data_IF_170848100094
#
_entry.id   IF_170848100094
#
_cell.length_a   1.000
_cell.length_b   1.000
_cell.length_c   1.000
_cell.angle_alpha   90.00
_cell.angle_beta   90.00
_cell.angle_gamma   90.00
#
_symmetry.space_group_name_H-M   'P 1'
#
loop_
_entity.id
_entity.type
_entity.pdbx_description
1 polymer ?
#
# COMPACT_ATOMS: atom_id res chain seq x y z
N UNK A 1 -9.85 23.02 -8.50
CA UNK A 1 -9.40 23.20 -9.39
C UNK A 1 -8.17 24.01 -9.67
N UNK A 2 -8.10 25.29 -8.78
CA UNK A 2 -7.40 26.70 -9.40
C UNK A 2 -5.98 26.81 -8.30
N UNK A 3 -6.22 25.85 -7.67
CA UNK A 3 -4.81 25.60 -6.16
C UNK A 3 -3.96 24.68 -6.89
N UNK A 4 -4.71 23.13 -7.49
CA UNK A 4 -4.07 22.36 -7.52
C UNK A 4 -3.55 22.38 -9.30
N UNK A 5 -3.88 23.47 -10.07
CA UNK A 5 -3.03 24.24 -11.11
C UNK A 5 -1.96 24.74 -11.02
N UNK A 6 -2.00 25.99 -9.87
CA UNK A 6 -1.14 26.69 -9.60
C UNK A 6 -0.27 26.00 -8.42
N UNK A 7 -0.10 24.70 -8.24
CA UNK A 7 0.69 23.88 -7.41
C UNK A 7 1.56 23.25 -8.74
N UNK A 8 1.17 22.49 -9.14
CA UNK A 8 1.90 21.78 -10.95
C UNK A 8 2.52 22.83 -11.12
N UNK A 9 1.73 24.19 -11.58
CA UNK A 9 2.28 25.47 -12.34
C UNK A 9 3.63 25.76 -11.92
N UNK A 10 3.59 25.69 -10.18
CA UNK A 10 4.94 26.05 -9.34
C UNK A 10 6.35 24.83 -9.52
N UNK A 11 5.65 23.82 -9.57
CA UNK A 11 6.61 22.43 -9.94
C UNK A 11 7.26 22.53 -11.50
N UNK A 12 6.30 22.86 -11.99
CA UNK A 12 6.99 23.20 -13.70
C UNK A 12 8.16 24.59 -13.78
N UNK A 13 7.54 25.45 -12.99
CA UNK A 13 8.68 26.94 -13.16
C UNK A 13 10.04 26.27 -12.74
N UNK A 14 10.02 25.27 -11.27
CA UNK A 14 11.13 24.96 -10.38
C UNK A 14 11.76 24.50 -11.46
N UNK A 15 11.61 22.94 -12.26
CA UNK A 15 11.81 22.35 -12.82
C UNK A 15 12.65 23.02 -14.27
N UNK A 16 12.06 24.03 -14.74
CA UNK A 16 12.35 24.90 -15.72
C UNK A 16 13.77 25.59 -15.51
N UNK A 17 13.68 26.36 -14.40
CA UNK A 17 14.93 27.12 -13.94
C UNK A 17 15.81 26.08 -13.43
N UNK A 18 16.07 24.88 -12.79
CA UNK A 18 16.61 23.88 -12.91
C UNK A 18 17.11 23.62 -13.82
N UNK A 19 16.37 23.20 -14.83
CA UNK A 19 16.71 22.94 -16.21
C UNK A 19 17.91 23.78 -16.86
N UNK A 20 17.66 25.27 -16.88
CA UNK A 20 18.40 26.38 -17.52
C UNK A 20 19.78 26.84 -16.33
N UNK A 21 19.38 26.08 -14.98
CA UNK A 21 20.55 26.60 -14.44
C UNK A 21 21.96 24.88 -14.76
N UNK A 22 21.50 24.02 -14.71
CA UNK A 22 22.24 22.77 -15.33
C UNK A 22 22.84 23.21 -16.77
N UNK A 23 21.81 23.60 -18.12
CA UNK A 23 21.90 24.15 -19.19
C UNK A 23 23.25 24.96 -19.76
N UNK A 24 23.34 26.04 -18.61
CA UNK A 24 23.63 26.61 -18.74
C UNK A 24 25.29 27.07 -17.80
N UNK A 25 25.26 25.70 -16.82
CA UNK A 25 26.24 25.26 -16.48
C UNK A 25 26.62 26.26 -14.78
N UNK A 26 26.69 25.54 -13.73
CA UNK A 26 26.66 26.17 -12.50
C UNK A 26 27.60 27.50 -12.75
N UNK A 27 27.71 28.08 -13.35
CA UNK A 27 28.56 29.62 -13.48
C UNK A 27 27.62 30.88 -13.51
N UNK A 28 27.54 30.79 -12.02
CA UNK A 28 26.78 32.30 -11.34
C UNK A 28 27.38 33.25 -12.17
N UNK A 29 26.09 34.13 -13.02
CA UNK A 29 26.10 35.24 -13.24
C UNK A 29 27.23 36.11 -13.18
N UNK A 30 28.16 36.69 -13.33
CA UNK A 30 29.06 37.40 -12.93
C UNK A 30 29.31 39.20 -13.93
N UNK A 31 29.78 39.96 -13.33
CA UNK A 31 30.14 40.58 -13.73
C UNK A 31 31.70 41.03 -14.31
N UNK A 32 31.61 41.37 -15.62
CA UNK A 32 33.40 41.88 -15.98
C UNK A 32 33.67 43.51 -15.52
N UNK A 33 34.06 43.36 -14.95
CA UNK A 33 34.78 44.99 -14.33
C UNK A 33 36.45 45.23 -15.21
N UNK A 34 36.11 45.98 -16.15
CA UNK A 34 37.48 46.79 -17.10
C UNK A 34 37.60 48.17 -16.09
N UNK A 35 39.10 48.46 -15.67
CA UNK A 35 39.88 49.74 -15.33
C UNK A 35 39.70 50.85 -16.30
N UNK A 36 39.36 50.63 -17.61
CA UNK A 36 39.13 51.60 -19.10
C UNK A 36 38.39 51.08 -19.44
N UNK A 37 37.59 52.59 -20.16
CA UNK A 37 36.77 51.95 -20.99
C UNK A 37 36.81 51.59 -22.28
N UNK A 38 36.02 50.50 -22.63
CA UNK A 38 36.12 49.77 -23.89
C UNK A 38 35.27 50.51 -24.87
N UNK A 39 35.84 50.00 -26.56
CA UNK A 39 35.19 50.46 -27.14
C UNK A 39 34.52 49.55 -28.03
N UNK A 40 33.58 49.78 -28.55
CA UNK A 40 32.14 49.11 -28.98
C UNK A 40 32.71 47.89 -30.01
N UNK A 41 33.84 47.93 -30.50
CA UNK A 41 34.32 46.40 -31.33
C UNK A 41 34.99 45.44 -30.25
N UNK A 42 35.47 46.01 -29.25
CA UNK A 42 35.97 45.51 -27.95
C UNK A 42 34.85 44.63 -26.94
N UNK A 43 33.98 45.64 -26.71
CA UNK A 43 32.60 45.29 -26.04
C UNK A 43 32.30 43.82 -26.84
N UNK A 44 32.17 43.94 -27.84
CA UNK A 44 31.04 43.31 -29.19
C UNK A 44 32.53 41.76 -28.75
N UNK A 45 33.25 41.57 -29.26
CA UNK A 45 34.54 40.47 -29.31
C UNK A 45 34.48 39.93 -27.81
N UNK A 46 34.78 40.95 -26.49
CA UNK A 46 34.38 40.06 -25.72
C UNK A 46 33.11 39.59 -25.23
N UNK A 47 32.01 39.97 -25.91
CA UNK A 47 30.43 39.44 -25.50
C UNK A 47 30.84 38.14 -26.51
N UNK A 48 31.23 37.93 -27.58
CA UNK A 48 31.29 36.96 -28.63
C UNK A 48 31.87 35.58 -27.92
N UNK A 49 33.39 36.13 -27.06
CA UNK A 49 34.13 35.16 -26.30
C UNK A 49 33.78 34.71 -25.24
N UNK A 50 32.67 35.49 -24.13
CA UNK A 50 31.73 35.10 -23.47
C UNK A 50 31.13 34.05 -23.48
N UNK A 51 30.03 34.19 -24.92
CA UNK A 51 28.82 33.24 -25.36
C UNK A 51 29.92 31.83 -25.32
N UNK A 52 30.62 31.95 -26.25
CA UNK A 52 31.28 30.31 -26.23
C UNK A 52 32.02 30.03 -24.97
N UNK A 53 31.80 30.14 -23.92
CA UNK A 53 32.31 29.80 -22.66
C UNK A 53 30.70 29.39 -21.71
N UNK A 54 29.58 29.48 -22.21
CA UNK A 54 28.09 29.41 -21.81
C UNK A 54 27.80 27.89 -21.95
N UNK A 55 27.47 27.22 -21.62
CA UNK A 55 26.55 26.33 -21.49
C UNK A 55 27.05 25.16 -21.15
N UNK A 56 26.35 23.73 -20.62
CA UNK A 56 27.25 22.72 -19.90
C UNK A 56 28.28 21.99 -20.30
N UNK A 57 28.15 21.98 -21.99
CA UNK A 57 29.59 21.26 -22.81
C UNK A 57 30.53 22.05 -22.78
N UNK A 58 30.76 23.18 -22.12
CA UNK A 58 31.66 24.18 -21.60
C UNK A 58 31.72 24.39 -20.66
N UNK A 59 31.45 23.44 -19.52
CA UNK A 59 31.75 23.74 -18.20
C UNK A 59 32.95 23.99 -17.98
N UNK A 60 34.13 23.89 -16.86
CA UNK A 60 35.44 23.22 -16.70
C UNK A 60 36.04 24.17 -17.60
N UNK A 61 35.92 24.76 -18.96
CA UNK A 61 36.80 25.54 -19.60
C UNK A 61 37.30 27.43 -18.78
N UNK A 62 38.87 27.20 -18.84
CA UNK A 62 39.06 28.38 -18.16
C UNK A 62 39.13 29.90 -19.26
N UNK A 63 38.66 30.65 -18.75
CA UNK A 63 38.50 31.53 -19.74
C UNK A 63 39.63 32.91 -19.41
N UNK A 64 40.84 32.98 -20.46
CA UNK A 64 41.09 34.02 -19.99
C UNK A 64 41.16 35.75 -20.14
N UNK A 65 41.15 36.22 -19.29
CA UNK A 65 41.28 38.01 -19.33
C UNK A 65 42.53 38.66 -19.32
N UNK A 66 42.41 39.44 -20.63
CA UNK A 66 43.34 40.21 -21.10
C UNK A 66 43.17 41.54 -20.44
N UNK A 67 43.83 42.18 -20.25
CA UNK A 67 43.65 44.18 -20.02
C UNK A 67 43.46 44.36 -18.43
N UNK A 68 43.81 43.64 -17.30
CA UNK A 68 43.52 44.01 -16.25
C UNK A 68 42.27 43.41 -15.69
N UNK A 69 41.15 42.83 -16.32
CA UNK A 69 39.61 42.81 -16.46
C UNK A 69 39.79 41.34 -15.25
N UNK A 70 38.32 41.91 -14.35
CA UNK A 70 38.30 40.71 -13.52
C UNK A 70 37.24 40.55 -13.37
N UNK A 71 36.50 39.22 -13.31
CA UNK A 71 35.52 38.20 -13.18
C UNK A 71 34.98 38.13 -12.11
N UNK A 72 33.97 38.91 -11.42
CA UNK A 72 33.14 39.02 -10.06
C UNK A 72 32.01 38.18 -10.25
N UNK A 73 32.54 36.89 -9.67
CA UNK A 73 31.32 36.01 -9.53
C UNK A 73 30.51 36.09 -8.45
N UNK A 74 29.30 36.05 -8.46
CA UNK A 74 28.59 36.15 -7.83
C UNK A 74 27.73 34.45 -7.33
N UNK A 75 28.62 34.23 -6.50
CA UNK A 75 28.60 32.94 -6.37
C UNK A 75 27.51 32.48 -5.25
N UNK A 76 26.43 31.75 -6.34
CA UNK A 76 24.96 31.14 -5.47
C UNK A 76 25.20 29.80 -5.08
N UNK A 77 26.26 29.66 -3.86
CA UNK A 77 26.33 28.23 -4.01
C UNK A 77 25.04 27.69 -2.90
N UNK A 78 24.37 28.10 -2.24
CA UNK A 78 23.24 27.73 -1.37
C UNK A 78 21.68 27.16 -2.20
N UNK A 79 21.90 27.12 -3.62
CA UNK A 79 20.46 26.94 -4.58
C UNK A 79 20.55 25.55 -4.97
N UNK A 80 21.74 24.96 -5.15
CA UNK A 80 21.68 23.49 -5.31
C UNK A 80 20.84 22.64 -4.27
N UNK A 81 20.88 22.65 -3.44
CA UNK A 81 20.25 22.64 -1.93
C UNK A 81 19.27 22.15 -1.61
N UNK A 82 18.67 23.87 -1.99
CA UNK A 82 17.64 24.35 -2.14
C UNK A 82 16.54 24.07 -2.81
N UNK A 83 17.57 23.54 -4.26
CA UNK A 83 16.40 23.48 -5.72
C UNK A 83 16.24 21.93 -5.59
N UNK A 84 16.63 21.19 -4.69
CA UNK A 84 16.43 19.82 -4.81
C UNK A 84 15.58 19.29 -3.96
N UNK A 85 15.64 20.34 -2.26
CA UNK A 85 14.43 20.51 -1.75
C UNK A 85 13.38 20.58 -2.14
N UNK A 86 13.35 21.85 -3.09
CA UNK A 86 11.85 22.50 -3.71
C UNK A 86 11.50 21.31 -4.45
N UNK A 87 12.32 20.60 -5.15
CA UNK A 87 11.60 19.26 -6.05
C UNK A 87 10.87 18.19 -5.21
N UNK A 88 11.56 18.08 -4.04
CA UNK A 88 11.16 16.95 -3.53
C UNK A 88 9.30 17.63 -2.44
N UNK A 89 9.51 18.40 -1.97
CA UNK A 89 8.48 19.08 -2.12
C UNK A 89 7.57 19.19 -2.87
N UNK A 90 7.60 19.57 -3.93
CA UNK A 90 6.58 19.38 -5.12
C UNK A 90 5.79 18.27 -5.59
N UNK A 91 6.85 17.37 -5.31
CA UNK A 91 5.84 15.96 -5.18
C UNK A 91 4.82 15.63 -4.32
N UNK A 92 5.58 15.93 -3.05
CA UNK A 92 4.59 16.15 -1.98
C UNK A 92 3.36 16.73 -2.01
N UNK A 93 4.00 18.05 -2.09
CA UNK A 93 2.53 18.58 -2.99
C UNK A 93 1.12 17.95 -3.89
N UNK A 94 1.83 17.73 -5.24
CA UNK A 94 1.09 17.24 -6.00
C UNK A 94 0.62 15.82 -5.88
N UNK A 95 0.96 14.96 -4.57
CA UNK A 95 0.57 13.86 -4.23
C UNK A 95 -0.61 14.16 -3.48
N UNK A 96 -0.47 14.95 -2.51
CA UNK A 96 -1.68 15.71 -1.27
C UNK A 96 -3.12 16.03 -2.27
N UNK A 97 -2.56 16.60 -3.39
CA UNK A 97 -3.60 17.18 -4.29
C UNK A 97 -4.27 15.39 -5.16
N UNK A 98 -3.84 14.57 -4.98
CA UNK A 98 -4.21 13.25 -5.36
C UNK A 98 -4.62 12.83 -4.51
N UNK A 99 -4.53 12.77 -3.09
CA UNK A 99 -4.71 12.23 -2.15
C UNK A 99 -3.77 10.64 -2.25
N UNK A 100 -2.97 10.92 -2.75
CA UNK A 100 -1.97 9.61 -3.06
C UNK A 100 -0.69 9.94 -2.00
N UNK A 101 -0.89 8.65 -1.52
CA UNK A 101 0.60 8.90 0.02
C UNK A 101 1.34 8.82 -1.00
N UNK A 102 2.90 9.34 -0.90
CA UNK A 102 4.72 9.75 -1.49
C UNK A 102 4.95 8.34 -1.45
N UNK A 103 5.00 7.33 -0.76
CA UNK A 103 5.22 6.17 -0.73
C UNK A 103 4.75 5.12 -2.23
N UNK A 104 3.98 5.65 -2.72
CA UNK A 104 3.17 5.11 -3.64
C UNK A 104 4.09 5.33 -5.19
N UNK A 105 4.16 6.34 -5.33
CA UNK A 105 5.06 7.32 -6.14
C UNK A 105 6.50 7.01 -5.81
N UNK A 106 7.28 6.01 -4.53
CA UNK A 106 8.58 5.65 -4.90
C UNK A 106 9.22 6.77 -4.18
N UNK A 107 8.35 8.01 -3.43
CA UNK A 107 9.13 9.15 -2.94
C UNK A 107 8.88 8.74 -1.95
N UNK A 108 9.84 8.02 -0.77
CA UNK A 108 10.63 7.84 0.66
C UNK A 108 11.76 8.86 1.09
N UNK A 109 11.50 9.66 1.32
CA UNK A 109 12.76 10.74 1.59
C UNK A 109 12.49 10.82 3.15
N UNK A 110 11.68 10.84 3.66
CA UNK A 110 11.70 10.26 5.04
C UNK A 110 11.12 9.03 5.41
N UNK A 111 11.53 7.98 5.70
CA UNK A 111 10.92 6.66 6.24
C UNK A 111 11.08 7.36 8.41
N UNK A 112 10.49 8.01 8.44
CA UNK A 112 9.67 8.23 10.03
C UNK A 112 8.91 7.12 10.02
N UNK A 113 8.91 6.27 11.07
CA UNK A 113 8.60 5.20 11.29
C UNK A 113 6.98 5.53 11.52
N UNK A 114 6.29 5.99 10.93
CA UNK A 114 4.62 6.19 11.07
C UNK A 114 4.15 4.80 10.31
N UNK A 115 4.93 4.18 9.48
CA UNK A 115 4.48 3.21 9.14
C UNK A 115 5.14 1.79 9.74
N UNK A 116 5.38 1.44 10.52
CA UNK A 116 5.93 -0.28 10.91
C UNK A 116 5.63 -1.17 9.99
N UNK A 117 4.54 -1.17 9.59
CA UNK A 117 3.76 -1.96 8.50
C UNK A 117 3.56 -1.81 7.58
N UNK A 118 4.16 -2.46 6.20
CA UNK A 118 3.40 -1.90 4.56
C UNK A 118 2.09 -2.40 4.50
N UNK A 119 1.22 -3.04 5.30
CA UNK A 119 -0.05 -2.88 5.66
C UNK A 119 -0.85 -2.31 5.95
N UNK A 120 -0.52 -1.34 7.28
CA UNK A 120 -0.82 0.32 7.34
C UNK A 120 -0.94 1.34 6.48
N UNK A 121 0.08 1.21 6.06
CA UNK A 121 0.21 2.55 4.42
C UNK A 121 -0.83 2.02 3.35
N UNK A 122 -0.77 1.14 3.16
CA UNK A 122 -2.13 0.44 2.13
C UNK A 122 -3.12 0.44 2.48
N UNK A 123 -3.60 0.33 3.63
CA UNK A 123 -4.65 -0.04 4.25
C UNK A 123 -5.22 1.81 4.31
N UNK A 124 -4.27 2.88 4.92
CA UNK A 124 -4.62 4.03 4.77
C UNK A 124 -4.55 4.56 2.73
N UNK A 125 -3.97 4.06 2.18
CA UNK A 125 -4.17 4.56 0.74
C UNK A 125 -5.65 4.08 0.54
N UNK A 126 -5.85 2.69 0.57
CA UNK A 126 -7.14 1.92 0.58
C UNK A 126 -8.70 3.24 1.30
N UNK A 127 -8.30 3.36 2.25
CA UNK A 127 -9.28 4.30 3.01
C UNK A 127 -10.02 5.59 2.84
N UNK A 128 -8.65 5.95 2.47
CA UNK A 128 -8.28 7.57 1.82
C UNK A 128 -8.05 8.03 0.08
N UNK A 129 -7.72 7.10 -0.41
CA UNK A 129 -7.79 7.65 -1.47
C UNK A 129 -8.89 6.86 -2.70
N UNK A 130 -8.75 5.43 -2.73
CA UNK A 130 -9.68 5.13 -3.25
C UNK A 130 -10.61 4.49 -3.12
N UNK A 131 -11.88 4.02 -1.88
CA UNK A 131 -13.07 3.92 -1.31
C UNK A 131 -13.31 4.90 -1.70
N UNK A 132 -13.41 6.24 -1.59
CA UNK A 132 -14.20 7.49 -2.14
C UNK A 132 -13.94 7.60 -3.54
N UNK A 133 -13.19 7.01 -4.88
CA UNK A 133 -13.23 6.57 -5.90
C UNK A 133 -14.33 5.76 -6.26
N UNK A 134 -14.00 4.93 -5.79
CA UNK A 134 -14.97 3.39 -5.89
C UNK A 134 -16.16 3.09 -5.91
N UNK A 135 -16.50 4.28 -4.29
CA UNK A 135 -18.13 4.51 -4.12
C UNK A 135 -18.58 5.51 -5.02
N UNK A 136 -18.26 6.37 -5.50
CA UNK A 136 -18.63 7.05 -6.73
C UNK A 136 -18.94 6.57 -7.95
N UNK A 137 -17.91 5.39 -8.71
CA UNK A 137 -18.21 4.54 -9.32
C UNK A 137 -19.02 3.74 -9.01
N UNK A 138 -19.37 3.30 -8.49
CA UNK A 138 -20.50 1.92 -7.84
C UNK A 138 -21.88 3.03 -7.49
N UNK A 139 -21.98 4.28 -7.50
CA UNK A 139 -23.41 5.34 -7.42
C UNK A 139 -23.74 5.46 -8.93
N UNK A 140 -22.41 5.49 -9.49
CA UNK A 140 -22.70 5.68 -10.67
C UNK A 140 -23.35 4.57 -11.81
N UNK A 141 -22.80 3.48 -11.56
CA UNK A 141 -23.13 2.19 -12.04
C UNK A 141 -24.93 1.84 -11.46
N UNK A 142 -25.26 1.99 -10.63
CA UNK A 142 -26.31 1.62 -9.58
C UNK A 142 -27.34 2.60 -10.11
N UNK A 143 -26.89 4.20 -10.58
CA UNK A 143 -28.14 5.24 -10.98
C UNK A 143 -28.16 4.64 -12.30
N UNK A 144 -27.13 4.47 -13.67
CA UNK A 144 -26.92 4.40 -14.80
C UNK A 144 -27.75 3.05 -15.51
N UNK A 145 -27.51 1.97 -14.61
CA UNK A 145 -27.46 0.73 -15.26
C UNK A 145 -28.35 -0.10 -14.57
N UNK A 146 -28.37 0.25 -13.22
CA UNK A 146 -29.46 -0.69 -12.10
C UNK A 146 -30.82 0.50 -11.85
N UNK A 147 -30.99 1.47 -12.37
CA UNK A 147 -32.30 2.76 -12.53
C UNK A 147 -33.07 2.12 -10.86
N UNK A 148 -32.23 2.08 -9.68
CA UNK A 148 -32.96 1.49 -8.58
C UNK A 148 -33.68 0.08 -8.83
N UNK A 149 -33.13 -0.65 -9.20
CA UNK A 149 -33.91 -2.34 -9.24
C UNK A 149 -32.84 -2.65 -7.86
N UNK A 150 -33.30 -3.04 -6.51
CA UNK A 150 -33.19 -3.06 -5.01
C UNK A 150 -32.53 -5.05 -5.47
N UNK A 151 -32.98 -5.68 -6.34
CA UNK A 151 -32.40 -6.75 -6.52
C UNK A 151 -30.72 -7.41 -6.51
N UNK A 152 -30.27 -5.96 -7.63
CA UNK A 152 -28.85 -5.92 -7.97
C UNK A 152 -28.21 -5.22 -7.20
N UNK A 153 -26.51 -5.19 -6.83
CA UNK A 153 -26.12 -4.18 -6.46
C UNK A 153 -24.72 -4.09 -6.97
N UNK A 154 -23.77 -3.21 -7.14
CA UNK A 154 -22.44 -3.16 -7.90
C UNK A 154 -21.84 -3.06 -6.46
N UNK A 155 -20.53 -3.70 -6.02
CA UNK A 155 -19.91 -3.57 -5.50
C UNK A 155 -18.26 -4.15 -6.05
N UNK A 156 -17.13 -3.03 -5.59
CA UNK A 156 -15.66 -3.15 -5.98
C UNK A 156 -15.32 -4.25 -4.80
N UNK A 157 -14.45 -5.11 -5.39
CA UNK A 157 -13.76 -6.10 -4.32
C UNK A 157 -12.81 -5.43 -3.62
N UNK A 158 -12.28 -4.82 -3.35
CA UNK A 158 -10.87 -4.29 -2.60
C UNK A 158 -10.69 -5.30 -1.81
N UNK A 159 -10.94 -6.25 -1.26
CA UNK A 159 -10.13 -7.44 -1.09
C UNK A 159 -9.22 -7.93 -1.25
N UNK A 160 -8.88 -7.52 -2.69
CA UNK A 160 -7.86 -7.81 -3.93
C UNK A 160 -6.42 -6.93 -3.48
N UNK A 161 -6.79 -5.99 -2.97
CA UNK A 161 -5.84 -5.12 -2.59
C UNK A 161 -5.33 -5.35 -0.44
N UNK A 162 -6.03 -6.33 0.09
CA UNK A 162 -5.66 -6.80 1.08
C UNK A 162 -5.12 -8.28 0.71
N UNK A 163 -5.58 -8.78 -0.23
CA UNK A 163 -4.80 -9.82 -0.69
C UNK A 163 -3.35 -10.43 -0.20
N UNK A 164 -2.61 -9.05 -1.10
CA UNK A 164 -1.21 -8.67 -0.65
C UNK A 164 -1.06 -9.31 0.71
N UNK A 165 -1.76 -8.71 1.46
CA UNK A 165 -1.43 -9.71 2.79
C UNK A 165 -2.68 -10.91 3.62
N UNK A 166 -2.47 -11.94 2.71
CA UNK A 166 -2.93 -13.57 3.55
C UNK A 166 -2.89 -13.73 4.79
N UNK A 167 -1.85 -12.76 5.67
CA UNK A 167 -2.02 -13.10 6.97
C UNK A 167 -2.66 -12.86 7.76
N UNK A 168 -2.73 -11.32 7.71
CA UNK A 168 -3.76 -10.80 8.80
C UNK A 168 -5.23 -11.09 8.20
N UNK A 169 -5.79 -11.36 6.86
CA UNK A 169 -6.65 -11.95 5.93
C UNK A 169 -6.98 -13.20 6.85
N UNK A 170 -6.35 -13.66 6.93
CA UNK A 170 -6.51 -15.52 7.70
C UNK A 170 -6.73 -15.28 8.95
N UNK A 171 -5.77 -14.59 9.65
CA UNK A 171 -6.00 -14.15 11.01
C UNK A 171 -7.70 -13.56 11.49
N UNK A 172 -7.84 -12.33 10.60
CA UNK A 172 -9.49 -12.00 10.99
C UNK A 172 -10.45 -13.15 9.90
N UNK A 173 -10.61 -13.63 9.56
CA UNK A 173 -11.11 -14.92 9.23
C UNK A 173 -11.19 -15.68 10.16
N UNK A 174 -10.02 -16.16 10.84
CA UNK A 174 -9.71 -17.18 12.44
C UNK A 174 -10.25 -16.76 13.11
N UNK A 175 -10.06 -15.48 13.43
CA UNK A 175 -10.76 -15.08 15.06
C UNK A 175 -12.76 -14.95 14.78
N UNK A 176 -12.90 -14.48 13.34
CA UNK A 176 -14.65 -14.33 13.31
C UNK A 176 -15.22 -15.61 13.58
N UNK A 177 -14.62 -16.99 12.56
CA UNK A 177 -14.56 -18.37 12.82
C UNK A 177 -14.91 -18.64 14.48
N UNK A 178 -14.05 -18.07 14.81
CA UNK A 178 -13.59 -18.71 16.45
C UNK A 178 -14.43 -17.95 17.54
N UNK A 179 -14.69 -17.31 17.29
CA UNK A 179 -15.27 -16.19 18.21
C UNK A 179 -17.23 -16.54 17.57
N UNK A 180 -17.03 -16.87 16.21
CA UNK A 180 -18.66 -17.62 15.78
C UNK A 180 -19.56 -16.49 15.48
N UNK A 181 -19.35 -14.95 15.24
CA UNK A 181 -20.37 -13.95 15.06
C UNK A 181 -20.02 -13.62 13.26
N UNK A 182 -19.48 -15.01 12.58
CA UNK A 182 -19.35 -14.92 11.24
C UNK A 182 -19.47 -16.41 10.88
N UNK A 183 -19.88 -16.91 10.10
CA UNK A 183 -20.53 -18.15 9.22
C UNK A 183 -19.46 -18.43 8.00
N UNK A 184 -19.28 -19.72 7.76
CA UNK A 184 -18.11 -20.32 6.73
C UNK A 184 -18.50 -19.74 5.33
N UNK A 185 -19.70 -19.56 5.12
CA UNK A 185 -20.43 -18.90 3.83
C UNK A 185 -20.50 -17.51 4.25
N UNK A 186 -20.74 -16.78 4.93
CA UNK A 186 -20.52 -15.49 5.08
C UNK A 186 -19.05 -14.95 4.88
N UNK A 187 -17.80 -15.65 5.04
CA UNK A 187 -16.61 -15.51 4.47
C UNK A 187 -16.19 -15.73 3.31
N UNK A 188 -17.09 -16.93 2.67
CA UNK A 188 -17.29 -16.96 1.22
C UNK A 188 -17.65 -15.94 -0.02
N UNK A 189 -18.85 -15.41 0.68
CA UNK A 189 -19.75 -14.27 0.58
C UNK A 189 -18.55 -13.04 0.33
N UNK A 190 -18.19 -12.81 1.59
CA UNK A 190 -16.94 -11.46 0.91
C UNK A 190 -15.81 -12.08 -0.12
N UNK A 191 -15.17 -13.52 0.52
CA UNK A 191 -14.40 -13.98 -1.03
C UNK A 191 -15.39 -13.97 -2.32
N UNK A 192 -16.20 -13.65 -2.68
CA UNK A 192 -17.29 -13.90 -3.80
C UNK A 192 -16.93 -15.06 -4.52
N UNK A 193 -16.99 -16.20 -3.50
CA UNK A 193 -17.17 -17.86 -3.81
C UNK A 193 -18.54 -18.42 -3.36
N UNK A 194 -19.13 -19.07 -4.19
CA UNK A 194 -20.63 -20.48 -3.88
C UNK A 194 -20.05 -20.42 -2.40
N UNK A 195 -21.64 -20.43 -2.01
CA UNK A 195 -21.88 -20.77 -0.72
C UNK A 195 -21.91 -22.46 -0.66
N UNK A 196 -21.18 -22.96 0.08
CA UNK A 196 -21.69 -24.91 0.57
C UNK A 196 -22.61 -24.87 1.36
N UNK A 197 -23.17 -26.11 1.16
CA UNK A 197 -24.06 -27.00 2.16
C UNK A 197 -23.82 -27.09 3.73
N UNK A 198 -23.96 -26.88 4.62
CA UNK A 198 -23.68 -26.66 5.93
C UNK A 198 -22.94 -25.86 6.29
N UNK A 199 -22.46 -24.32 5.34
CA UNK A 199 -21.68 -23.20 5.83
C UNK A 199 -22.31 -21.90 6.45
N UNK A 200 -23.80 -22.07 6.72
CA UNK A 200 -24.65 -21.38 7.56
C UNK A 200 -24.48 -21.54 9.17
N UNK A 201 -23.97 -22.76 9.35
CA UNK A 201 -23.53 -23.07 11.21
C UNK A 201 -22.64 -22.19 11.61
N UNK A 202 -23.13 -21.66 12.65
CA UNK A 202 -22.41 -20.93 13.41
C UNK A 202 -21.62 -21.50 14.27
N UNK A 203 -19.88 -21.52 14.31
CA UNK A 203 -19.19 -22.73 15.45
C UNK A 203 -18.62 -21.36 16.02
N UNK A 204 -18.33 -22.07 17.59
CA UNK A 204 -17.58 -21.58 18.62
C UNK A 204 -16.43 -22.36 19.14
N UNK A 205 -15.61 -22.14 19.49
CA UNK A 205 -14.30 -22.84 20.25
C UNK A 205 -14.71 -23.61 21.63
N UNK A 206 -14.85 -24.12 21.73
CA UNK A 206 -14.96 -25.01 22.97
C UNK A 206 -13.76 -25.02 24.14
N UNK A 207 -13.10 -24.41 23.89
CA UNK A 207 -11.87 -24.18 24.90
C UNK A 207 -11.56 -22.99 26.02
N UNK A 208 -12.48 -23.41 26.84
CA UNK A 208 -12.33 -22.80 28.42
C UNK A 208 -12.60 -23.36 29.39
N UNK A 209 -12.02 -24.42 29.66
CA UNK A 209 -12.05 -25.30 30.63
C UNK A 209 -11.10 -24.94 32.25
N UNK A 210 -12.76 -25.05 32.76
CA UNK A 210 -11.77 -24.16 34.25
C UNK A 210 -10.19 -24.77 34.69
N UNK A 211 -9.44 -23.66 35.84
CA UNK A 211 -8.17 -24.06 36.32
C UNK A 211 -8.36 -25.53 37.28
N UNK A 212 -9.63 -25.43 38.08
CA UNK A 212 -10.45 -26.51 38.77
C UNK A 212 -10.56 -28.03 38.21
N UNK A 213 -11.09 -27.70 37.08
CA UNK A 213 -10.81 -28.88 36.15
C UNK A 213 -9.98 -29.35 34.87
N UNK A 214 -8.50 -28.88 35.16
CA UNK A 214 -7.51 -29.07 34.47
C UNK A 214 -6.88 -30.53 34.59
N UNK A 215 -7.08 -31.63 34.81
CA UNK A 215 -7.00 -32.61 35.05
C UNK A 215 -7.85 -33.58 35.43
N UNK A 216 -9.06 -33.37 35.20
CA UNK A 216 -10.39 -34.36 35.23
C UNK A 216 -11.00 -34.92 33.72
N UNK A 217 -10.66 -34.30 33.26
CA UNK A 217 -11.48 -34.91 31.38
C UNK A 217 -10.07 -35.15 30.82
N UNK A 218 -10.27 -36.85 31.33
CA UNK A 218 -9.86 -37.99 30.53
C UNK A 218 -11.17 -38.88 30.78
N UNK A 219 -12.25 -38.90 30.55
CA UNK A 219 -13.26 -40.00 30.41
C UNK A 219 -14.07 -39.90 29.15
N UNK A 220 -13.74 -40.04 28.35
CA UNK A 220 -14.48 -40.23 27.21
C UNK A 220 -15.31 -42.07 27.07
N UNK A 221 -15.30 -42.25 28.60
CA UNK A 221 -15.30 -43.47 29.08
C UNK A 221 -16.65 -42.98 29.85
N UNK A 222 -16.93 -42.00 30.06
CA UNK A 222 -18.37 -41.90 30.62
C UNK A 222 -19.64 -41.72 30.37
N UNK A 223 -20.10 -41.11 28.59
CA UNK A 223 -20.70 -41.75 28.17
C UNK A 223 -21.21 -42.64 28.23
N UNK A 224 -20.20 -43.62 27.33
CA UNK A 224 -20.16 -45.31 27.61
C UNK A 224 -20.57 -45.80 28.36
N UNK A 225 -20.12 -45.50 30.03
CA UNK A 225 -20.67 -46.12 31.21
C UNK A 225 -22.16 -46.02 31.22
N UNK A 226 -22.15 -44.42 30.83
CA UNK A 226 -23.65 -44.18 31.24
C UNK A 226 -24.60 -45.22 30.38
N UNK A 227 -24.39 -45.11 28.95
CA UNK A 227 -25.30 -45.86 28.38
C UNK A 227 -24.97 -47.44 28.81
N UNK A 228 -23.88 -47.88 28.77
CA UNK A 228 -23.80 -49.31 29.44
C UNK A 228 -24.92 -49.63 30.72
N UNK A 229 -24.67 -48.37 31.93
CA UNK A 229 -25.04 -48.59 32.84
C UNK A 229 -27.18 -48.89 32.22
N UNK A 230 -27.47 -47.65 31.79
CA UNK A 230 -29.08 -47.45 30.71
C UNK A 230 -29.31 -48.82 30.13
N UNK A 231 -28.33 -49.53 29.31
CA UNK A 231 -28.54 -50.65 28.94
C UNK A 231 -28.55 -52.07 29.77
N UNK A 232 -27.77 -52.23 30.59
CA UNK A 232 -28.16 -53.21 31.76
C UNK A 232 -29.30 -53.30 32.82
N UNK A 233 -29.84 -51.45 33.08
CA UNK A 233 -31.29 -51.75 33.40
C UNK A 233 -32.71 -52.05 32.95
N UNK A 234 -32.38 -51.32 31.35
CA UNK A 234 -33.55 -51.86 30.51
C UNK A 234 -33.60 -53.42 30.13
N UNK A 235 -32.57 -53.87 29.92
CA UNK A 235 -32.72 -55.49 29.74
C UNK A 235 -32.02 -56.59 30.88
N UNK A 236 -32.65 -56.74 31.82
CA UNK A 236 -31.73 -57.27 33.14
C UNK A 236 -30.98 -58.78 32.75
N UNK A 237 -31.44 -59.43 31.78
CA UNK A 237 -31.86 -61.15 31.09
C UNK A 237 -30.81 -61.42 29.47
N UNK A 238 -29.76 -61.59 29.53
CA UNK A 238 -29.34 -62.33 28.55
C UNK A 238 -28.01 -62.12 27.34
N UNK A 239 -27.25 -61.99 28.19
CA UNK A 239 -25.77 -62.82 27.00
C UNK A 239 -25.19 -60.85 26.16
N UNK A 240 -23.97 -61.32 26.24
CA UNK A 240 -22.76 -60.52 26.06
C UNK A 240 -22.33 -60.41 24.07
N UNK A 241 -22.32 -59.33 23.40
CA UNK A 241 -21.77 -59.65 22.35
C UNK A 241 -20.41 -58.45 21.66
N UNK A 242 -19.40 -59.01 22.21
CA UNK A 242 -18.06 -58.48 22.04
C UNK A 242 -18.20 -57.78 20.83
N UNK A 243 -17.30 -56.81 20.07
CA UNK A 243 -17.35 -56.38 19.08
C UNK A 243 -16.19 -57.12 18.63
N UNK A 244 -16.63 -57.19 16.93
CA UNK A 244 -15.40 -58.28 15.95
C UNK A 244 -14.72 -57.77 15.85
N UNK A 245 -13.36 -58.34 15.72
CA UNK A 245 -11.85 -58.07 15.17
C UNK A 245 -11.35 -59.05 14.49
N UNK A 246 -11.94 -59.06 12.98
CA UNK A 246 -10.58 -59.71 11.93
C UNK A 246 -10.60 -60.78 11.41
N UNK A 247 -10.72 -61.34 10.26
CA UNK A 247 -10.59 -62.01 9.36
C UNK A 247 -10.13 -63.38 9.60
N UNK A 248 -10.94 -63.24 7.72
CA UNK A 248 -10.68 -64.92 6.74
C UNK A 248 -11.68 -65.96 6.49
N UNK A 249 -12.53 -65.84 5.59
CA UNK A 249 -12.77 -67.22 4.49
C UNK A 249 -13.27 -67.83 4.61
N UNK A 250 -13.54 -68.35 3.43
CA UNK A 250 -14.86 -68.54 2.51
C UNK A 250 -16.06 -69.46 2.55
N UNK A 251 -17.25 -69.44 2.15
CA UNK A 251 -18.48 -70.12 1.72
C UNK A 251 -17.96 -71.31 1.20
N UNK A 252 -18.61 -72.59 1.64
CA UNK A 252 -18.66 -73.88 1.30
C UNK A 252 -20.90 -74.23 1.46
N UNK A 253 -21.49 -74.14 -0.14
CA UNK A 253 -21.81 -75.30 -0.23
C UNK A 253 -23.53 -75.61 0.65
N UNK A 254 -24.54 -75.20 0.72
CA UNK A 254 -26.03 -75.88 -0.12
C UNK A 254 -27.11 -75.00 -0.02
#
# INVERSE_FOLDING_TARGET
>A
VKIGRDVIGAALSVEESAAKIFENGLQSSGFLSAEQPLNEEQRERIRSYLLSFVGSKNAGKMMVLEGGMKYNNVTMNPEAAQMLESRTFSIEEICRWFRVPPFMVGHMDKQSSWASSVEGMNMQFLTNTLRPLLVNIEQEISRCLLNGDDDYYAEFSVEGLLRADSAGRSAYYTTALQNGWMSRNDVRRLENLPPIDGGDIYTVQLNLTPLDQLGQEASSNEAEKLKAQITNWLFPEGNPVAPHSQANQPHSEE
#
